data_IF_881770964264
#
_entry.id   IF_881770964264
#
_cell.length_a   1.000
_cell.length_b   1.000
_cell.length_c   1.000
_cell.angle_alpha   90.00
_cell.angle_beta   90.00
_cell.angle_gamma   90.00
#
_symmetry.space_group_name_H-M   'P 1'
#
loop_
_entity.id
_entity.type
_entity.pdbx_description
1 polymer ?
#
# COMPACT_ATOMS: atom_id res chain seq x y z
N UNK A 1 -2.87 -17.81 14.41
CA UNK A 1 -4.50 -18.01 14.49
C UNK A 1 -4.93 -16.21 14.46
N UNK A 2 -5.79 -16.46 13.94
CA UNK A 2 -6.70 -15.06 13.35
C UNK A 2 -7.52 -14.51 14.83
N UNK A 3 -7.94 -15.62 15.47
CA UNK A 3 -8.97 -15.37 16.51
C UNK A 3 -8.20 -14.92 17.95
N UNK A 4 -7.13 -15.09 17.88
CA UNK A 4 -6.16 -14.84 18.94
C UNK A 4 -5.50 -12.90 18.82
N UNK A 5 -5.10 -12.93 17.22
CA UNK A 5 -5.24 -11.64 17.17
C UNK A 5 -6.76 -10.80 17.67
N UNK A 6 -7.75 -11.20 17.41
CA UNK A 6 -9.07 -10.31 17.67
C UNK A 6 -9.07 -10.16 19.29
N UNK A 7 -8.87 -11.30 19.95
CA UNK A 7 -9.13 -11.51 21.39
C UNK A 7 -7.84 -10.65 21.78
N UNK A 8 -6.89 -10.33 21.47
CA UNK A 8 -5.49 -9.53 22.07
C UNK A 8 -5.56 -7.84 22.01
N UNK A 9 -6.72 -7.73 20.43
CA UNK A 9 -6.32 -6.41 20.13
C UNK A 9 -4.80 -6.38 19.52
N UNK A 10 -4.60 -7.04 18.68
CA UNK A 10 -3.28 -7.24 18.27
C UNK A 10 -2.92 -5.94 17.29
N UNK A 11 -1.71 -5.23 17.46
CA UNK A 11 -1.52 -4.26 16.58
C UNK A 11 -0.08 -4.80 16.04
N UNK A 12 -0.19 -4.90 14.76
CA UNK A 12 0.96 -5.49 13.66
C UNK A 12 1.52 -4.48 12.84
N UNK A 13 2.53 -4.19 12.83
CA UNK A 13 3.33 -2.75 11.78
C UNK A 13 4.07 -3.91 10.70
N UNK A 14 3.59 -3.07 9.71
CA UNK A 14 4.47 -3.81 8.40
C UNK A 14 4.40 -2.82 7.50
N UNK A 15 4.90 -3.65 6.34
CA UNK A 15 5.18 -2.10 4.57
C UNK A 15 4.31 -2.39 4.08
N UNK A 16 3.43 -3.20 3.69
CA UNK A 16 1.97 -3.54 3.18
C UNK A 16 1.22 -4.31 3.58
N UNK A 17 -0.15 -3.89 2.70
CA UNK A 17 -1.25 -5.02 3.73
C UNK A 17 -2.49 -5.09 2.15
N UNK A 18 -2.26 -6.45 1.98
CA UNK A 18 -3.26 -7.13 1.05
C UNK A 18 -4.50 -7.22 1.64
N UNK A 19 -5.95 -6.21 1.02
CA UNK A 19 -6.71 -6.85 1.49
C UNK A 19 -8.08 -7.19 0.55
N UNK A 20 -8.17 -8.35 0.18
CA UNK A 20 -9.04 -9.20 -0.30
C UNK A 20 -10.35 -9.05 -0.80
N UNK A 21 -10.63 -7.77 0.32
CA UNK A 21 -12.21 -7.43 0.51
C UNK A 21 -12.47 -5.84 -0.22
N UNK A 22 -11.08 -5.45 0.04
CA UNK A 22 -11.29 -3.49 -0.60
C UNK A 22 -12.12 -4.13 -1.95
N UNK A 23 -13.09 -3.01 -2.48
CA UNK A 23 -13.24 -3.00 -3.30
C UNK A 23 -12.93 -2.81 -4.64
N UNK A 24 -11.74 -1.26 -3.98
CA UNK A 24 -10.58 -1.17 -5.30
C UNK A 24 -9.25 -2.04 -5.52
N UNK A 25 -9.00 -2.98 -4.78
CA UNK A 25 -8.44 -4.14 -4.88
C UNK A 25 -8.91 -5.63 -5.90
N UNK A 26 -10.25 -5.31 -5.23
CA UNK A 26 -11.22 -6.34 -6.40
C UNK A 26 -11.33 -5.40 -7.73
N UNK A 27 -11.03 -4.79 -7.83
CA UNK A 27 -11.89 -3.98 -9.22
C UNK A 27 -10.31 -4.37 -10.10
N UNK A 28 -9.45 -3.61 -9.43
CA UNK A 28 -7.98 -4.13 -10.08
C UNK A 28 -7.34 -5.10 -10.45
N UNK A 29 -7.58 -6.20 -9.41
CA UNK A 29 -7.45 -7.69 -10.05
C UNK A 29 -8.70 -8.21 -11.29
N UNK A 30 -9.63 -7.92 -11.03
CA UNK A 30 -10.64 -8.06 -12.05
C UNK A 30 -10.30 -7.57 -13.37
N UNK A 31 -9.89 -6.09 -13.86
CA UNK A 31 -9.03 -5.48 -14.93
C UNK A 31 -7.99 -6.19 -15.50
N UNK A 32 -7.22 -6.98 -14.23
CA UNK A 32 -6.14 -7.24 -14.46
C UNK A 32 -6.26 -8.59 -15.68
N UNK A 33 -7.21 -9.25 -15.14
CA UNK A 33 -7.87 -10.63 -15.57
C UNK A 33 -8.02 -10.12 -17.18
N UNK A 34 -8.81 -9.31 -17.02
CA UNK A 34 -9.62 -8.59 -18.12
C UNK A 34 -8.60 -8.51 -19.42
N UNK A 35 -7.74 -7.58 -19.16
CA UNK A 35 -6.45 -6.73 -19.96
C UNK A 35 -5.82 -8.19 -20.44
N UNK A 36 -4.92 -9.33 -19.27
CA UNK A 36 -4.23 -10.19 -19.66
C UNK A 36 -4.56 -11.32 -19.33
N UNK A 37 -5.44 -12.07 -19.62
CA UNK A 37 -6.46 -13.51 -19.85
C UNK A 37 -5.86 -14.22 -18.54
N UNK A 38 -4.90 -13.88 -17.22
CA UNK A 38 -4.47 -14.33 -16.66
C UNK A 38 -4.54 -13.94 -15.49
N UNK A 39 -4.34 -14.96 -14.17
CA UNK A 39 -4.64 -14.66 -13.14
C UNK A 39 -3.47 -13.65 -12.48
N UNK A 40 -3.36 -12.82 -11.15
CA UNK A 40 -2.33 -12.35 -10.66
C UNK A 40 -1.74 -13.32 -10.37
N UNK A 41 -0.09 -13.08 -10.19
CA UNK A 41 0.74 -13.91 -9.77
C UNK A 41 0.62 -13.76 -8.34
N UNK A 42 0.38 -15.41 -7.47
CA UNK A 42 0.67 -15.32 -6.18
C UNK A 42 1.18 -15.19 -5.28
N UNK A 43 1.39 -13.59 -5.10
CA UNK A 43 2.97 -13.69 -3.83
C UNK A 43 2.59 -12.55 -2.91
N UNK A 44 3.46 -12.06 -1.87
CA UNK A 44 3.39 -11.84 -1.08
C UNK A 44 4.24 -10.60 -0.58
N UNK A 45 3.93 -9.29 -0.93
CA UNK A 45 3.25 -8.77 -1.58
C UNK A 45 2.66 -8.94 -3.25
N UNK A 46 1.38 -8.76 -3.25
CA UNK A 46 0.64 -9.07 -4.69
C UNK A 46 2.39 -7.90 -5.22
N UNK A 47 2.33 -8.44 -6.41
CA UNK A 47 3.55 -7.31 -7.24
C UNK A 47 2.32 -6.62 -8.57
N UNK A 48 1.28 -7.09 -9.24
CA UNK A 48 0.71 -6.68 -9.74
C UNK A 48 0.13 -4.99 -8.65
N UNK A 49 -0.46 -5.35 -7.78
CA UNK A 49 -0.70 -3.88 -6.59
C UNK A 49 0.06 -3.41 -6.64
N UNK A 50 1.69 -4.11 -5.91
CA UNK A 50 2.66 -2.92 -5.55
C UNK A 50 3.09 -2.35 -6.74
N UNK A 51 3.27 -2.56 -7.87
CA UNK A 51 3.39 -2.07 -9.14
C UNK A 51 2.23 -0.68 -9.99
N UNK A 52 1.51 -1.15 -9.20
CA UNK A 52 0.19 -0.12 -9.81
C UNK A 52 0.56 0.83 -8.59
N UNK A 53 0.88 0.72 -7.63
CA UNK A 53 0.85 1.66 -6.53
C UNK A 53 1.89 2.58 -6.80
N UNK A 54 3.02 2.11 -7.24
CA UNK A 54 4.19 3.00 -7.68
C UNK A 54 4.10 3.72 -9.09
N UNK A 55 3.50 3.09 -9.76
CA UNK A 55 3.23 4.20 -10.95
C UNK A 55 2.26 4.89 -10.80
N UNK A 56 1.09 4.76 -10.12
CA UNK A 56 0.07 5.92 -10.13
C UNK A 56 0.98 6.87 -9.11
N UNK A 57 1.52 6.54 -7.89
CA UNK A 57 2.43 7.26 -7.12
C UNK A 57 3.44 8.49 -7.59
N UNK A 58 4.03 7.41 -8.68
CA UNK A 58 5.37 8.64 -9.44
C UNK A 58 4.76 9.08 -10.25
N UNK A 59 3.68 8.83 -11.22
CA UNK A 59 3.50 9.32 -12.21
C UNK A 59 2.85 10.83 -11.84
N UNK A 60 1.89 10.99 -11.11
CA UNK A 60 0.53 11.76 -10.50
C UNK A 60 1.63 12.67 -9.60
N UNK A 61 2.98 12.33 -8.87
CA UNK A 61 3.90 13.16 -8.38
C UNK A 61 4.64 13.71 -9.05
N UNK A 62 4.79 13.40 -10.56
CA UNK A 62 5.60 14.09 -11.22
C UNK A 62 4.54 15.08 -12.73
N UNK A 63 3.38 14.36 -12.24
CA UNK A 63 2.84 15.65 -13.31
C UNK A 63 2.25 16.62 -12.48
N UNK A 64 2.00 16.70 -11.05
CA UNK A 64 1.93 17.58 -10.37
C UNK A 64 3.08 18.68 -10.17
N UNK A 65 3.80 17.82 -9.87
CA UNK A 65 5.25 18.70 -8.84
C UNK A 65 6.26 18.94 -9.98
N UNK A 66 6.46 17.84 -10.79
CA UNK A 66 7.73 17.79 -11.80
C UNK A 66 9.00 17.57 -11.35
N UNK A 67 9.66 18.59 -11.78
CA UNK A 67 11.27 18.31 -10.72
C UNK A 67 11.24 18.92 -9.44
N UNK A 68 10.43 19.16 -8.73
CA UNK A 68 10.06 19.43 -7.30
C UNK A 68 9.37 17.94 -6.60
N UNK A 69 9.20 17.56 -7.51
CA UNK A 69 8.27 16.21 -7.20
C UNK A 69 9.66 15.20 -6.01
N UNK A 70 9.31 15.07 -5.09
CA UNK A 70 10.49 13.88 -3.73
C UNK A 70 9.88 12.95 -3.45
N UNK A 71 8.65 12.72 -3.44
CA UNK A 71 7.78 11.68 -2.74
C UNK A 71 7.72 11.51 -1.72
N UNK A 72 7.81 12.79 -0.85
CA UNK A 72 7.30 13.03 -0.11
C UNK A 72 5.82 12.95 1.08
N UNK A 73 5.99 12.23 2.28
CA UNK A 73 4.33 12.53 2.21
C UNK A 73 3.36 13.71 2.03
N UNK A 74 3.78 14.83 2.36
CA UNK A 74 3.30 16.13 1.81
C UNK A 74 2.99 16.40 -0.04
N UNK A 75 3.35 15.33 -0.14
CA UNK A 75 3.44 15.53 -1.83
C UNK A 75 2.42 14.31 -2.21
N UNK A 76 1.51 13.60 -1.70
CA UNK A 76 1.44 12.32 -1.90
C UNK A 76 -0.14 12.66 -2.53
N UNK A 77 -0.42 12.21 -3.77
CA UNK A 77 -1.50 12.83 -4.66
C UNK A 77 -2.67 11.43 -4.53
N UNK A 78 -2.12 10.04 -4.06
CA UNK A 78 -2.74 8.97 -4.55
C UNK A 78 -2.86 7.69 -3.17
N UNK A 79 -4.05 7.53 -2.99
CA UNK A 79 -3.89 6.95 -1.78
C UNK A 79 -3.47 5.60 -2.24
N UNK A 80 -2.63 4.64 -1.94
CA UNK A 80 -2.12 3.22 -2.40
C UNK A 80 -3.13 1.90 -2.26
N UNK A 81 -3.16 1.36 -2.89
CA UNK A 81 -3.95 0.42 -2.59
C UNK A 81 -3.41 -1.53 -2.02
N UNK A 82 -1.88 -1.03 -1.67
CA UNK A 82 -1.40 -2.41 -0.62
C UNK A 82 -0.57 -1.95 -0.06
N UNK A 83 0.25 -0.71 -1.20
CA UNK A 83 2.00 -0.38 -0.39
C UNK A 83 2.12 1.08 -0.12
N UNK A 84 2.30 1.39 1.07
CA UNK A 84 2.29 2.94 1.21
C UNK A 84 3.36 3.41 0.79
N UNK A 85 3.69 4.40 0.89
CA UNK A 85 4.82 5.26 -0.10
C UNK A 85 5.09 6.85 0.88
N UNK A 86 5.90 7.02 1.09
CA UNK A 86 6.74 8.22 1.54
C UNK A 86 8.21 7.91 2.10
N UNK A 87 8.71 9.02 1.36
CA UNK A 87 10.26 9.29 0.84
C UNK A 87 10.55 9.55 1.78
N UNK A 88 11.49 9.67 1.97
CA UNK A 88 12.47 10.87 3.01
C UNK A 88 13.86 10.68 2.41
N UNK A 89 14.55 11.61 3.05
CA UNK A 89 16.15 11.58 2.77
C UNK A 89 16.99 10.91 4.00
N UNK A 90 17.78 10.01 3.39
CA UNK A 90 19.05 8.97 4.66
C UNK A 90 19.94 9.92 4.63
N UNK A 91 20.56 10.60 5.75
CA UNK A 91 21.76 11.03 5.71
C UNK A 91 21.78 12.51 4.84
N UNK A 92 22.87 12.28 4.08
CA UNK A 92 23.38 12.66 3.03
C UNK A 92 23.32 12.00 1.49
N UNK A 93 22.31 10.81 1.92
CA UNK A 93 22.19 9.85 0.63
C UNK A 93 20.67 10.08 -0.64
N UNK A 94 20.14 9.62 -0.74
CA UNK A 94 19.32 9.68 -1.56
C UNK A 94 18.09 9.48 -0.65
N UNK A 95 16.63 9.16 -1.30
CA UNK A 95 15.38 9.04 -1.10
C UNK A 95 15.39 7.87 -0.32
N UNK A 96 14.56 7.49 0.58
CA UNK A 96 14.44 5.77 1.30
C UNK A 96 12.66 6.13 1.34
N UNK A 97 11.71 5.26 0.56
CA UNK A 97 10.65 4.85 1.66
C UNK A 97 10.69 4.01 2.78
N UNK A 98 9.81 5.19 3.59
CA UNK A 98 10.28 4.94 5.64
C UNK A 98 8.19 4.74 5.59
N UNK A 99 7.54 4.64 4.92
CA UNK A 99 6.14 4.44 5.04
C UNK A 99 5.76 2.75 5.94
N UNK A 100 4.85 2.93 6.57
CA UNK A 100 4.73 2.11 7.43
C UNK A 100 3.40 2.12 8.01
N UNK A 101 2.65 1.08 8.16
CA UNK A 101 1.23 0.89 8.83
C UNK A 101 1.14 0.10 9.71
N UNK A 102 0.24 0.34 11.11
CA UNK A 102 -0.39 -0.73 11.55
C UNK A 102 -1.44 -1.37 11.22
N UNK A 103 -1.60 -2.73 11.14
CA UNK A 103 -3.30 -3.52 11.48
C UNK A 103 -3.11 -3.77 12.37
N UNK A 104 -4.88 -3.25 12.89
CA UNK A 104 -5.28 -3.41 14.01
C UNK A 104 -6.11 -4.48 14.20
N UNK A 105 -6.07 -5.31 14.90
CA UNK A 105 -7.04 -6.49 15.16
C UNK A 105 -8.37 -5.96 16.18
N UNK A 106 -9.41 -5.39 15.73
CA UNK A 106 -10.55 -5.43 17.23
C UNK A 106 -10.81 -5.99 17.98
N UNK A 107 -11.16 -6.30 19.20
CA UNK A 107 -12.28 -7.10 19.48
C UNK A 107 -13.37 -7.18 19.35
N UNK A 108 -14.14 -6.70 18.42
CA UNK A 108 -15.38 -7.08 17.68
C UNK A 108 -14.68 -7.17 16.64
N UNK A 109 -13.90 -7.91 16.17
CA UNK A 109 -13.75 -9.05 14.89
C UNK A 109 -13.46 -7.50 13.68
N UNK A 110 -13.30 -6.71 13.64
CA UNK A 110 -12.48 -5.46 12.78
C UNK A 110 -11.27 -5.56 12.45
N UNK A 111 -11.15 -5.06 11.30
CA UNK A 111 -9.63 -5.37 10.50
C UNK A 111 -9.33 -3.41 10.47
N UNK A 112 -8.55 -2.77 11.12
CA UNK A 112 -8.65 -1.15 11.12
C UNK A 112 -6.67 -0.66 10.39
N UNK A 113 -6.41 0.22 9.39
CA UNK A 113 -5.12 0.16 8.86
C UNK A 113 -5.03 1.50 9.43
N UNK A 114 -3.95 1.80 10.25
CA UNK A 114 -3.27 3.06 10.22
C UNK A 114 -1.82 3.37 9.65
N UNK A 115 -1.92 4.22 8.56
CA UNK A 115 -0.98 4.40 7.98
C UNK A 115 0.11 5.84 8.38
N UNK A 116 1.57 5.36 8.27
CA UNK A 116 2.27 6.47 8.91
C UNK A 116 3.01 6.98 7.91
#
# INVERSE_FOLDING_TARGET
>A
NLDNFFKFNAHIPTTFYYNPLSTRTQQLETNYRRWFGVEPLYALPKFVLMGYDHAQFFLRGLYKYGKAFNGSKAQNEYTTVQTPLNFKRVGSGGMQNQAFMLVRYTNDKRIELISY
#
